data_IF_525562681492
#
_entry.id   IF_525562681492
#
_cell.length_a   1.000
_cell.length_b   1.000
_cell.length_c   1.000
_cell.angle_alpha   90.00
_cell.angle_beta   90.00
_cell.angle_gamma   90.00
#
_symmetry.space_group_name_H-M   'P 1'
#
loop_
_entity.id
_entity.type
_entity.pdbx_description
1 polymer ?
#
# COMPACT_ATOMS: atom_id res chain seq x y z
N UNK A 1 22.89 -22.87 -28.08
CA UNK A 1 23.80 -22.44 -26.49
C UNK A 1 24.48 -21.13 -26.02
N UNK A 2 25.23 -20.74 -27.52
CA UNK A 2 25.70 -19.77 -27.09
C UNK A 2 25.38 -18.48 -26.87
N UNK A 3 23.87 -17.76 -27.72
CA UNK A 3 23.08 -16.80 -27.36
C UNK A 3 22.77 -17.04 -25.67
N UNK A 4 21.80 -17.85 -25.44
CA UNK A 4 21.71 -17.91 -24.29
C UNK A 4 22.56 -17.70 -23.22
N UNK A 5 23.96 -18.47 -23.01
CA UNK A 5 24.81 -18.22 -22.36
C UNK A 5 25.34 -16.86 -22.40
N UNK A 6 25.12 -16.00 -23.38
CA UNK A 6 25.79 -14.60 -23.77
C UNK A 6 24.86 -13.54 -23.07
N UNK A 7 23.44 -14.10 -22.66
CA UNK A 7 22.35 -13.28 -22.18
C UNK A 7 22.78 -13.20 -20.41
N UNK A 8 23.14 -14.56 -20.07
CA UNK A 8 23.61 -14.91 -18.52
C UNK A 8 25.02 -14.06 -18.26
N UNK A 9 25.54 -13.50 -19.29
CA UNK A 9 26.87 -13.72 -19.10
C UNK A 9 26.66 -11.97 -18.79
N UNK A 10 25.73 -11.27 -19.68
CA UNK A 10 25.85 -9.76 -19.29
C UNK A 10 25.14 -9.89 -17.80
N UNK A 11 24.35 -10.21 -17.62
CA UNK A 11 23.00 -10.12 -15.92
C UNK A 11 24.29 -10.50 -15.15
N UNK A 12 25.30 -11.32 -15.26
CA UNK A 12 26.14 -11.51 -14.24
C UNK A 12 27.48 -10.91 -14.26
N UNK A 13 27.35 -9.68 -14.92
CA UNK A 13 28.34 -8.35 -15.50
C UNK A 13 27.83 -7.20 -14.55
N UNK A 14 26.20 -7.53 -14.62
CA UNK A 14 25.34 -6.51 -13.40
C UNK A 14 24.98 -6.63 -12.72
N UNK A 15 25.35 -7.56 -11.90
CA UNK A 15 24.68 -8.03 -10.26
C UNK A 15 24.60 -7.31 -9.24
N UNK A 16 25.54 -6.27 -9.59
CA UNK A 16 25.96 -4.97 -8.80
C UNK A 16 24.25 -3.95 -9.14
N UNK A 17 23.78 -3.70 -9.87
CA UNK A 17 22.34 -3.06 -10.16
C UNK A 17 21.34 -3.99 -9.46
N UNK A 18 20.98 -5.02 -9.57
CA UNK A 18 20.21 -5.95 -9.10
C UNK A 18 20.26 -6.08 -7.52
N UNK A 19 21.43 -6.27 -7.02
CA UNK A 19 21.32 -6.11 -5.86
C UNK A 19 21.01 -4.69 -4.79
N UNK A 20 21.50 -3.37 -6.05
CA UNK A 20 21.10 -1.91 -5.31
C UNK A 20 19.38 -1.99 -5.08
N UNK A 21 18.58 -2.55 -6.30
CA UNK A 21 17.14 -3.11 -6.22
C UNK A 21 17.25 -3.76 -4.83
N UNK A 22 17.34 -5.09 -4.90
CA UNK A 22 17.49 -5.79 -3.75
C UNK A 22 17.64 -5.04 -2.02
N UNK A 23 18.48 -4.24 -1.95
CA UNK A 23 18.92 -3.42 -1.01
C UNK A 23 17.98 -2.85 -0.70
N UNK A 24 17.34 -1.88 -1.64
CA UNK A 24 16.57 -0.35 -1.25
C UNK A 24 15.21 -0.96 -0.68
N UNK A 25 14.97 -2.07 -1.60
CA UNK A 25 13.65 -3.40 -1.38
C UNK A 25 13.58 -3.77 -0.06
N UNK A 26 14.88 -4.33 0.35
CA UNK A 26 14.74 -4.85 1.84
C UNK A 26 14.86 -3.89 3.14
N UNK A 27 15.42 -2.57 2.61
CA UNK A 27 15.66 -1.68 3.37
C UNK A 27 13.69 -1.00 3.62
N UNK A 28 13.36 -0.64 2.56
CA UNK A 28 11.54 -0.45 2.70
C UNK A 28 10.89 -1.63 3.71
N UNK A 29 11.35 -2.73 3.27
CA UNK A 29 10.50 -3.42 4.14
C UNK A 29 11.06 -3.51 5.44
N UNK A 30 12.10 -3.52 6.26
CA UNK A 30 12.71 -3.44 7.45
C UNK A 30 11.90 -1.93 8.00
N UNK A 31 12.30 -0.76 7.45
CA UNK A 31 11.44 -0.09 7.68
C UNK A 31 10.07 0.20 8.05
N UNK A 32 8.86 -0.21 7.19
CA UNK A 32 7.37 -0.57 7.49
C UNK A 32 7.54 -2.05 8.89
N UNK A 33 8.19 -2.89 8.68
CA UNK A 33 8.28 -3.61 9.70
C UNK A 33 8.74 -2.97 11.51
N UNK A 34 9.71 -2.43 11.22
CA UNK A 34 9.85 -1.14 12.19
C UNK A 34 8.86 -0.17 13.11
N UNK A 35 7.92 0.30 12.11
CA UNK A 35 7.17 0.88 11.94
C UNK A 35 6.01 0.88 12.20
N UNK A 36 5.11 -0.67 11.73
CA UNK A 36 4.29 -1.55 12.36
C UNK A 36 5.05 -2.52 13.25
N UNK A 37 4.64 -2.64 14.28
CA UNK A 37 5.71 -3.88 15.50
C UNK A 37 4.13 -4.74 15.52
N UNK A 38 3.06 -4.29 15.29
CA UNK A 38 1.49 -5.49 15.30
C UNK A 38 1.84 -6.55 14.05
N UNK A 39 3.06 -7.27 14.39
CA UNK A 39 2.87 -8.97 13.97
C UNK A 39 2.46 -10.15 15.44
N UNK A 40 2.22 -9.52 16.46
CA UNK A 40 2.15 -10.23 17.28
C UNK A 40 0.78 -9.72 18.07
N UNK A 41 -0.14 -10.68 18.49
CA UNK A 41 -1.15 -10.19 19.02
C UNK A 41 -1.08 -9.02 20.58
N UNK A 42 -1.00 -7.64 20.21
CA UNK A 42 -0.96 -6.67 20.79
C UNK A 42 -2.72 -5.91 21.19
N UNK A 43 -2.23 -5.97 22.22
CA UNK A 43 -3.77 -5.24 22.75
C UNK A 43 -3.54 -4.17 22.03
N UNK A 44 -4.71 -3.51 21.53
CA UNK A 44 -4.97 -2.41 21.02
C UNK A 44 -4.45 -1.31 22.16
N UNK A 45 -3.24 -0.44 21.44
CA UNK A 45 -2.40 0.46 21.99
C UNK A 45 -2.98 1.69 21.77
N UNK A 46 -3.83 1.96 22.73
CA UNK A 46 -4.40 3.46 22.05
C UNK A 46 -3.56 4.22 22.29
N UNK A 47 -2.88 5.23 20.88
CA UNK A 47 -2.67 6.35 21.29
C UNK A 47 -2.57 7.34 21.62
N UNK A 48 -1.97 7.86 22.51
CA UNK A 48 -2.26 9.56 23.48
C UNK A 48 -1.70 10.49 22.17
N UNK A 49 -2.90 11.11 21.42
CA UNK A 49 -2.79 12.47 20.62
C UNK A 49 -3.02 13.71 21.13
N UNK A 50 -2.16 14.52 20.75
CA UNK A 50 -2.53 15.94 21.57
C UNK A 50 -3.79 16.41 20.77
N UNK A 51 -4.61 16.72 22.45
CA UNK A 51 -5.90 16.82 21.95
C UNK A 51 -6.48 18.49 22.44
N UNK A 52 -7.00 19.27 22.22
CA UNK A 52 -7.36 20.54 22.81
C UNK A 52 -9.05 20.38 22.66
N UNK A 53 -9.59 20.71 24.13
CA UNK A 53 -11.13 21.18 24.46
C UNK A 53 -11.01 22.68 24.67
N UNK A 54 -12.49 22.95 23.96
CA UNK A 54 -12.47 24.78 24.07
C UNK A 54 -14.06 24.42 24.39
N UNK A 55 -14.36 24.76 25.69
CA UNK A 55 -15.31 24.72 26.20
C UNK A 55 -15.94 26.26 26.50
N UNK A 56 -16.92 26.61 25.82
CA UNK A 56 -17.44 27.84 25.81
C UNK A 56 -19.19 27.65 26.76
N UNK A 57 -19.60 26.63 26.97
CA UNK A 57 -21.04 26.26 27.81
C UNK A 57 -20.20 26.26 29.23
N UNK A 58 -19.56 25.87 29.71
CA UNK A 58 -19.09 25.96 30.99
C UNK A 58 -19.67 24.83 31.87
N UNK A 59 -20.46 23.70 31.24
CA UNK A 59 -21.11 23.22 32.60
C UNK A 59 -20.55 21.82 32.81
N UNK A 60 -22.24 20.80 33.40
CA UNK A 60 -21.33 19.34 33.92
C UNK A 60 -20.44 18.63 32.20
N UNK A 61 -21.38 18.55 31.36
CA UNK A 61 -21.25 18.19 29.99
C UNK A 61 -19.58 18.66 29.66
N UNK A 62 -18.92 19.70 29.73
CA UNK A 62 -17.91 20.08 29.35
C UNK A 62 -16.60 19.71 30.40
N UNK A 63 -17.16 20.02 31.74
CA UNK A 63 -16.06 19.26 32.36
C UNK A 63 -15.79 17.69 32.43
N UNK A 64 -16.89 16.97 32.01
CA UNK A 64 -16.82 15.28 31.64
C UNK A 64 -15.74 15.38 30.53
N UNK A 65 -16.03 15.74 29.66
CA UNK A 65 -15.46 15.75 28.33
C UNK A 65 -13.86 16.31 28.32
N UNK A 66 -13.76 17.15 29.09
CA UNK A 66 -11.92 18.02 29.21
C UNK A 66 -11.63 16.93 30.29
N UNK A 67 -12.22 16.21 31.39
CA UNK A 67 -11.47 15.56 31.75
C UNK A 67 -11.27 13.77 31.17
N UNK A 68 -12.02 13.66 30.22
CA UNK A 68 -11.78 12.55 29.86
C UNK A 68 -10.70 12.35 28.65
N UNK A 69 -10.87 13.87 27.83
CA UNK A 69 -9.66 13.86 27.35
C UNK A 69 -8.65 14.18 27.51
N UNK A 70 -8.40 14.74 29.15
CA UNK A 70 -6.92 14.79 29.59
C UNK A 70 -6.73 13.45 30.32
N UNK A 71 -7.18 12.09 30.76
CA UNK A 71 -7.18 10.60 31.00
C UNK A 71 -6.74 10.22 29.76
N UNK A 72 -7.23 9.81 28.44
CA UNK A 72 -6.90 9.14 27.28
C UNK A 72 -5.82 9.75 26.69
N UNK A 73 -5.90 10.66 26.15
CA UNK A 73 -5.42 11.80 25.46
C UNK A 73 -4.20 12.99 25.93
N UNK A 74 -3.09 13.37 25.31
CA UNK A 74 -2.70 15.08 26.19
C UNK A 74 -3.20 15.92 25.47
N UNK A 75 -3.85 16.49 26.39
CA UNK A 75 -4.50 17.05 26.76
C UNK A 75 -4.00 19.20 26.49
N UNK A 76 -3.77 20.18 25.53
CA UNK A 76 -3.03 20.77 25.77
C UNK A 76 -4.33 21.97 25.80
N UNK A 77 -3.89 23.41 25.90
CA UNK A 77 -4.74 24.49 26.27
C UNK A 77 -4.12 25.45 25.01
N UNK A 78 -4.91 26.04 24.03
CA UNK A 78 -5.20 26.53 23.19
C UNK A 78 -6.06 27.95 23.93
N UNK A 79 -5.62 28.98 23.01
CA UNK A 79 -6.55 30.18 22.95
C UNK A 79 -7.62 29.73 22.00
N UNK A 80 -8.52 30.24 22.43
CA UNK A 80 -10.11 30.30 21.51
C UNK A 80 -10.31 31.26 20.73
N UNK A 81 -9.10 31.37 19.63
CA UNK A 81 -9.34 32.16 18.39
C UNK A 81 -9.36 30.92 17.15
N UNK A 82 -10.24 32.08 16.30
CA UNK A 82 -9.89 30.85 14.92
C UNK A 82 -8.43 30.69 14.06
N UNK A 83 -8.14 31.74 14.40
CA UNK A 83 -6.59 31.58 13.58
C UNK A 83 -5.61 31.03 14.58
N UNK A 84 -5.65 30.93 15.89
CA UNK A 84 -4.80 29.97 16.51
C UNK A 84 -5.28 28.92 16.78
N UNK A 85 -6.41 28.19 16.69
CA UNK A 85 -6.76 26.91 16.20
C UNK A 85 -7.05 25.76 14.53
N UNK A 86 -6.60 27.40 13.60
CA UNK A 86 -5.86 26.26 12.56
C UNK A 86 -5.11 26.50 12.19
N UNK A 87 -3.81 27.48 13.29
CA UNK A 87 -2.35 27.60 13.14
C UNK A 87 -1.82 26.01 13.77
N UNK A 88 -2.24 25.70 15.02
CA UNK A 88 -2.27 24.37 15.93
C UNK A 88 -2.16 23.45 14.90
N UNK A 89 -3.79 23.27 14.38
CA UNK A 89 -3.84 22.10 14.04
C UNK A 89 -2.95 22.03 12.37
N UNK A 90 -2.73 23.08 11.94
CA UNK A 90 -2.00 22.88 10.58
C UNK A 90 -0.78 22.83 10.91
N UNK A 91 -0.08 23.04 11.64
CA UNK A 91 1.33 22.58 12.28
C UNK A 91 1.77 21.12 13.01
N UNK A 92 0.38 20.53 13.40
CA UNK A 92 0.05 19.60 14.11
C UNK A 92 0.89 19.63 15.54
N UNK A 93 0.55 20.40 15.80
CA UNK A 93 1.05 20.71 17.66
C UNK A 93 -0.42 20.22 17.65
N UNK A 94 -1.77 20.40 17.71
CA UNK A 94 -2.78 19.99 18.34
C UNK A 94 -3.38 18.75 17.18
N UNK A 95 -3.56 17.77 17.01
CA UNK A 95 -4.12 17.14 16.20
C UNK A 95 -5.76 16.66 16.08
N UNK A 96 -6.59 17.20 17.46
CA UNK A 96 -8.11 17.11 17.65
C UNK A 96 -8.34 17.96 18.25
N UNK A 97 -9.34 18.78 17.87
CA UNK A 97 -10.04 20.03 18.77
C UNK A 97 -11.24 19.73 19.11
N UNK A 98 -11.84 19.78 20.18
CA UNK A 98 -12.90 19.57 20.78
C UNK A 98 -13.77 20.95 21.14
N UNK A 99 -14.95 21.39 20.51
CA UNK A 99 -15.67 22.47 20.56
C UNK A 99 -16.42 21.82 21.24
N UNK A 100 -17.50 22.88 22.66
CA UNK A 100 -18.45 22.53 22.91
C UNK A 100 -19.40 23.77 23.00
N UNK A 101 -19.77 24.34 22.20
CA UNK A 101 -20.68 25.17 21.91
C UNK A 101 -21.52 25.60 22.96
N UNK A 102 -21.97 26.70 23.21
CA UNK A 102 -23.10 27.48 24.29
C UNK A 102 -24.11 27.04 23.75
N UNK A 103 -25.27 26.70 25.06
CA UNK A 103 -26.05 25.51 25.23
C UNK A 103 -26.38 24.31 24.75
N UNK A 104 -25.02 23.94 24.98
CA UNK A 104 -24.61 21.87 24.58
C UNK A 104 -25.45 21.78 25.43
N UNK A 105 -25.42 21.55 26.62
CA UNK A 105 -25.97 20.60 27.54
C UNK A 105 -27.81 20.86 27.62
N UNK A 106 -28.30 22.20 27.22
CA UNK A 106 -29.64 22.34 27.07
C UNK A 106 -30.41 21.83 25.86
N UNK A 107 -29.43 21.62 24.75
CA UNK A 107 -29.79 20.70 23.63
C UNK A 107 -29.46 19.46 24.01
N UNK A 108 -28.54 18.44 24.42
CA UNK A 108 -28.19 17.49 25.07
C UNK A 108 -29.49 16.86 26.36
N UNK A 109 -30.39 17.62 27.10
CA UNK A 109 -31.42 17.48 27.95
C UNK A 109 -32.50 17.60 27.11
N UNK A 110 -32.54 17.92 25.96
CA UNK A 110 -33.96 18.50 25.30
C UNK A 110 -33.94 16.88 24.13
N UNK A 111 -32.66 16.14 24.20
CA UNK A 111 -32.36 14.74 23.79
C UNK A 111 -32.30 15.06 22.24
N UNK A 112 -31.24 16.13 22.03
CA UNK A 112 -30.66 15.84 21.10
C UNK A 112 -29.34 15.30 21.11
N UNK A 113 -28.85 14.27 20.23
CA UNK A 113 -27.51 14.08 20.15
C UNK A 113 -26.44 14.25 19.18
N UNK A 114 -26.71 14.64 18.20
CA UNK A 114 -26.29 15.25 16.87
C UNK A 114 -25.85 17.04 16.64
N UNK A 115 -24.43 17.28 16.54
CA UNK A 115 -24.67 19.00 16.63
C UNK A 115 -24.16 18.99 17.96
N UNK A 116 -24.40 18.40 19.32
CA UNK A 116 -23.79 19.27 20.75
C UNK A 116 -22.46 19.50 20.89
N UNK A 117 -21.98 18.70 20.24
CA UNK A 117 -20.17 19.14 20.02
C UNK A 117 -19.77 19.10 18.73
N UNK A 118 -18.78 19.92 18.44
CA UNK A 118 -18.11 20.03 16.93
C UNK A 118 -16.41 19.39 17.20
N UNK A 119 -16.07 19.10 16.14
CA UNK A 119 -15.16 18.39 16.31
C UNK A 119 -14.03 18.89 14.91
N UNK A 120 -13.32 19.01 15.19
CA UNK A 120 -12.27 19.30 14.54
C UNK A 120 -10.76 18.22 14.26
N UNK A 121 -10.43 17.80 13.30
CA UNK A 121 -9.77 16.99 12.95
C UNK A 121 -8.43 17.48 11.79
N UNK A 122 -7.29 17.16 12.39
CA UNK A 122 -6.08 17.73 11.58
C UNK A 122 -5.96 16.47 10.01
N UNK A 123 -5.94 16.90 8.86
CA UNK A 123 -5.92 16.25 8.02
C UNK A 123 -5.58 15.20 8.06
N UNK A 124 -6.39 13.67 6.91
CA UNK A 124 -5.59 12.36 7.29
C UNK A 124 -5.71 11.94 8.56
N UNK A 125 -5.64 12.23 9.61
CA UNK A 125 -5.74 11.79 10.88
C UNK A 125 -6.76 10.58 11.18
N UNK A 126 -6.24 9.09 11.22
CA UNK A 126 -7.12 8.34 11.18
C UNK A 126 -7.95 8.22 13.03
N UNK A 127 -6.41 8.49 13.54
CA UNK A 127 -6.70 8.97 15.32
C UNK A 127 -7.33 9.61 15.38
N UNK A 128 -7.87 10.98 14.94
CA UNK A 128 -8.65 11.79 14.75
C UNK A 128 -9.92 11.04 14.99
N UNK A 129 -10.78 10.24 14.07
CA UNK A 129 -11.64 9.90 13.84
C UNK A 129 -12.46 8.82 14.79
N UNK A 130 -10.99 7.92 15.57
CA UNK A 130 -11.22 6.73 16.80
C UNK A 130 -11.81 8.02 17.85
N UNK A 131 -11.10 9.27 18.35
CA UNK A 131 -11.48 9.78 19.31
C UNK A 131 -12.71 10.57 19.09
N UNK A 132 -13.63 10.88 17.72
CA UNK A 132 -14.74 10.97 18.12
C UNK A 132 -15.35 10.45 18.17
N UNK A 133 -15.05 8.75 17.45
CA UNK A 133 -16.04 7.80 18.05
C UNK A 133 -16.08 7.51 19.42
N UNK A 134 -15.14 7.86 19.94
CA UNK A 134 -14.98 7.51 21.87
C UNK A 134 -15.99 8.59 22.15
N UNK A 135 -15.52 10.35 21.76
CA UNK A 135 -16.20 11.16 22.28
C UNK A 135 -18.04 10.80 22.16
N UNK A 136 -18.65 10.33 20.76
CA UNK A 136 -19.58 9.98 20.47
C UNK A 136 -20.46 8.75 21.44
N UNK A 137 -19.52 7.89 21.56
CA UNK A 137 -20.03 6.66 23.22
C UNK A 137 -20.28 7.44 24.44
N UNK A 138 -19.24 7.91 24.94
CA UNK A 138 -19.57 8.52 25.63
C UNK A 138 -20.93 9.50 25.78
N UNK A 139 -21.04 10.63 24.78
CA UNK A 139 -22.16 11.27 24.99
C UNK A 139 -23.35 10.25 24.74
N UNK A 140 -23.63 9.52 23.90
CA UNK A 140 -24.67 8.18 23.90
C UNK A 140 -24.79 7.31 24.91
N UNK A 141 -23.79 7.45 26.26
CA UNK A 141 -24.01 6.99 27.14
C UNK A 141 -24.49 8.08 28.45
N UNK A 142 -24.33 9.03 28.18
CA UNK A 142 -24.83 10.70 28.93
C UNK A 142 -26.46 10.82 28.58
N UNK A 143 -26.71 10.52 27.32
CA UNK A 143 -28.26 10.62 26.92
C UNK A 143 -29.08 9.43 27.22
N UNK A 144 -28.35 8.28 27.12
CA UNK A 144 -28.96 7.03 27.98
C UNK A 144 -29.34 7.60 29.16
N UNK A 145 -28.57 8.01 30.25
CA UNK A 145 -28.54 7.94 31.47
C UNK A 145 -30.14 9.29 31.70
N UNK A 146 -29.74 10.53 31.16
CA UNK A 146 -30.70 11.31 30.75
C UNK A 146 -32.12 11.31 30.77
N UNK A 147 -32.33 9.89 29.60
CA UNK A 147 -33.76 9.21 28.69
C UNK A 147 -33.98 8.71 30.38
N UNK A 148 -33.07 7.74 30.75
CA UNK A 148 -33.27 7.05 32.66
C UNK A 148 -33.71 7.48 33.14
N UNK A 149 -33.75 9.39 33.05
CA UNK A 149 -34.50 10.40 34.70
C UNK A 149 -33.28 10.89 35.38
N UNK A 150 -32.24 10.57 35.05
CA UNK A 150 -30.97 11.15 35.99
C UNK A 150 -30.83 12.08 35.62
N UNK A 151 -30.71 13.71 36.69
CA UNK A 151 -29.85 14.68 36.40
C UNK A 151 -29.01 15.05 35.57
N UNK A 152 -28.64 15.85 34.67
CA UNK A 152 -27.40 16.21 34.29
C UNK A 152 -26.31 15.88 35.10
N UNK A 153 -25.92 16.03 35.87
CA UNK A 153 -24.63 16.13 36.47
C UNK A 153 -24.37 14.22 37.18
N UNK A 154 -25.48 13.80 37.65
CA UNK A 154 -25.83 12.76 37.56
C UNK A 154 -24.79 11.39 36.76
N UNK A 155 -25.75 11.60 35.65
CA UNK A 155 -25.82 11.27 34.22
C UNK A 155 -24.40 11.34 33.52
N UNK A 156 -23.56 12.57 33.76
CA UNK A 156 -22.13 12.80 33.83
C UNK A 156 -21.19 12.10 34.45
N UNK A 157 -21.17 12.09 36.04
CA UNK A 157 -20.91 11.07 36.87
C UNK A 157 -20.89 10.08 36.82
N UNK A 158 -21.98 9.07 36.35
CA UNK A 158 -22.33 7.90 35.96
C UNK A 158 -21.32 7.48 34.43
N UNK A 159 -21.69 8.39 33.25
CA UNK A 159 -20.93 8.29 32.47
C UNK A 159 -19.40 8.50 32.77
N UNK A 160 -18.60 8.84 33.57
CA UNK A 160 -17.29 9.02 33.35
C UNK A 160 -17.45 7.90 34.74
N UNK A 161 -17.31 7.44 35.03
CA UNK A 161 -17.28 5.79 35.92
C UNK A 161 -17.25 4.76 35.21
N UNK A 162 -18.18 4.85 34.01
CA UNK A 162 -18.58 3.76 32.96
C UNK A 162 -17.63 3.90 31.92
N UNK A 163 -16.85 5.39 31.95
CA UNK A 163 -15.81 5.09 30.86
C UNK A 163 -14.35 4.44 31.47
N UNK A 164 -14.33 4.65 32.84
CA UNK A 164 -13.11 3.99 33.55
C UNK A 164 -13.25 2.54 33.48
N UNK A 165 -14.27 1.98 33.33
CA UNK A 165 -14.39 0.15 32.97
C UNK A 165 -13.70 -0.11 32.02
N UNK A 166 -12.51 -0.50 32.17
CA UNK A 166 -11.57 -1.05 30.96
C UNK A 166 -11.86 -2.29 30.63
N UNK A 167 -12.84 -3.18 29.68
CA UNK A 167 -13.10 -4.39 29.13
C UNK A 167 -12.28 -4.47 28.99
N UNK A 168 -11.68 -6.06 29.39
CA UNK A 168 -10.56 -6.58 28.55
C UNK A 168 -11.10 -7.40 27.27
N UNK A 169 -10.77 -7.08 26.19
CA UNK A 169 -10.98 -7.50 24.93
C UNK A 169 -10.06 -8.58 24.62
N UNK A 170 -10.47 -9.65 24.89
CA UNK A 170 -9.35 -10.71 24.21
C UNK A 170 -9.70 -10.77 22.76
N UNK A 171 -9.14 -10.41 21.79
CA UNK A 171 -8.94 -10.93 20.06
C UNK A 171 -8.97 -11.84 19.87
N UNK A 172 -9.60 -12.89 20.27
CA UNK A 172 -9.57 -14.25 19.73
C UNK A 172 -9.77 -14.35 18.44
N UNK A 173 -8.23 -14.37 17.70
CA UNK A 173 -7.69 -14.82 16.51
C UNK A 173 -8.51 -16.07 15.96
N UNK A 174 -10.02 -16.06 15.97
CA UNK A 174 -10.70 -16.84 15.13
C UNK A 174 -10.16 -17.03 13.87
N UNK A 175 -9.31 -18.10 13.62
CA UNK A 175 -8.41 -18.66 12.16
C UNK A 175 -9.50 -18.30 10.89
N UNK A 176 -10.47 -17.61 10.90
CA UNK A 176 -11.62 -17.81 9.80
C UNK A 176 -12.20 -16.40 9.30
N UNK A 177 -11.32 -15.55 10.08
CA UNK A 177 -11.69 -13.94 9.31
C UNK A 177 -11.32 -12.82 9.43
N UNK A 178 -10.02 -12.74 10.00
CA UNK A 178 -9.03 -11.15 10.27
C UNK A 178 -7.81 -11.66 10.28
N UNK A 179 -7.10 -11.57 9.59
CA UNK A 179 -5.33 -12.42 9.04
C UNK A 179 -4.86 -10.85 9.84
N UNK A 180 -4.43 -10.67 11.12
CA UNK A 180 -3.79 -10.04 11.83
C UNK A 180 -2.59 -9.68 10.44
N UNK A 181 -2.67 -8.43 10.51
CA UNK A 181 -1.36 -7.58 8.87
C UNK A 181 -0.45 -8.30 9.03
N UNK A 182 -0.18 -9.32 9.00
CA UNK A 182 1.37 -10.05 8.88
C UNK A 182 2.26 -9.56 7.97
N UNK A 183 3.71 -9.14 8.09
CA UNK A 183 4.57 -8.77 7.50
C UNK A 183 4.46 -9.32 6.16
N UNK A 184 4.11 -10.38 5.81
CA UNK A 184 4.23 -10.99 4.63
C UNK A 184 3.11 -10.11 3.80
N UNK A 185 2.06 -9.57 4.25
CA UNK A 185 1.31 -8.61 3.31
C UNK A 185 2.20 -7.47 2.72
N UNK A 186 3.04 -6.63 3.60
CA UNK A 186 3.66 -5.62 3.61
C UNK A 186 4.81 -6.04 2.10
N UNK A 187 4.88 -7.58 2.24
CA UNK A 187 6.31 -7.95 1.17
C UNK A 187 5.55 -7.53 -0.07
N UNK A 188 4.06 -8.66 -0.18
CA UNK A 188 4.09 -8.23 -1.47
C UNK A 188 2.91 -6.95 -1.76
N UNK A 189 2.75 -6.03 -0.94
CA UNK A 189 2.54 -4.91 -1.25
C UNK A 189 3.32 -4.22 -2.11
N UNK A 190 4.45 -4.24 -1.84
CA UNK A 190 5.37 -3.48 -2.29
C UNK A 190 6.62 -4.37 -3.11
N UNK A 191 6.50 -5.67 -3.47
CA UNK A 191 7.20 -6.22 -4.23
C UNK A 191 6.61 -5.84 -5.88
N UNK A 192 5.88 -5.36 -6.11
CA UNK A 192 5.72 -4.89 -7.97
C UNK A 192 7.14 -3.76 -7.88
N UNK A 193 7.34 -2.70 -7.33
CA UNK A 193 8.97 -2.03 -6.97
C UNK A 193 9.65 -2.21 -7.22
N UNK A 194 9.75 -3.51 -6.74
CA UNK A 194 11.09 -4.25 -6.40
C UNK A 194 10.90 -4.89 -7.90
N UNK A 195 9.99 -5.47 -8.38
CA UNK A 195 10.25 -6.60 -9.89
C UNK A 195 10.36 -5.70 -10.61
N UNK A 196 9.53 -4.47 -10.88
CA UNK A 196 10.11 -3.37 -11.83
C UNK A 196 11.45 -3.03 -12.17
N UNK A 197 11.67 -2.41 -10.88
CA UNK A 197 13.34 -2.04 -11.06
C UNK A 197 13.99 -2.67 -10.96
N UNK A 198 14.10 -4.00 -10.53
CA UNK A 198 15.33 -4.91 -10.49
C UNK A 198 15.27 -5.31 -12.44
N UNK A 199 13.67 -5.98 -12.51
CA UNK A 199 13.92 -6.60 -14.05
C UNK A 199 14.10 -5.73 -15.19
N UNK A 200 13.38 -4.38 -15.25
CA UNK A 200 13.38 -3.60 -15.94
C UNK A 200 15.11 -3.02 -16.59
N UNK A 201 15.57 -2.89 -15.50
CA UNK A 201 16.83 -2.60 -15.66
C UNK A 201 17.93 -3.60 -16.32
N UNK A 202 17.60 -4.65 -15.53
CA UNK A 202 18.39 -6.23 -16.03
C UNK A 202 18.46 -6.45 -17.25
N UNK A 203 16.91 -6.64 -17.62
CA UNK A 203 16.65 -6.42 -18.81
C UNK A 203 17.00 -5.82 -20.22
N UNK A 204 16.62 -4.47 -19.56
CA UNK A 204 17.43 -3.33 -19.88
C UNK A 204 18.60 -3.11 -20.71
N UNK A 205 19.11 -3.22 -20.15
CA UNK A 205 20.87 -3.57 -20.03
C UNK A 205 21.13 -4.56 -21.29
N UNK A 206 20.88 -5.77 -20.86
CA UNK A 206 21.02 -6.84 -21.88
C UNK A 206 20.15 -6.92 -23.08
N UNK A 207 19.10 -6.47 -23.20
CA UNK A 207 18.58 -5.72 -24.97
C UNK A 207 19.33 -4.76 -25.30
N UNK A 208 19.53 -3.83 -24.60
CA UNK A 208 20.54 -2.57 -25.14
C UNK A 208 21.93 -2.86 -25.71
N UNK A 209 22.53 -4.05 -24.89
CA UNK A 209 23.97 -4.57 -25.51
C UNK A 209 23.61 -5.73 -26.57
N UNK A 210 22.78 -6.29 -26.94
CA UNK A 210 22.41 -6.81 -28.13
C UNK A 210 21.83 -6.34 -29.38
N UNK A 211 21.55 -4.92 -29.10
CA UNK A 211 21.55 -4.26 -30.00
C UNK A 211 22.90 -3.17 -30.85
N UNK A 212 24.11 -3.51 -30.21
CA UNK A 212 25.00 -3.30 -30.56
C UNK A 212 25.48 -3.46 -32.07
N UNK A 213 26.00 -2.81 -32.87
CA UNK A 213 26.30 -3.57 -34.45
C UNK A 213 27.45 -4.57 -34.19
N UNK A 214 27.93 -4.64 -33.51
CA UNK A 214 29.18 -5.59 -33.45
C UNK A 214 28.73 -6.72 -32.98
N UNK A 215 28.12 -7.05 -31.84
CA UNK A 215 27.14 -7.93 -31.63
C UNK A 215 25.71 -8.71 -32.53
N UNK A 216 25.23 -7.73 -32.93
CA UNK A 216 24.46 -7.76 -34.33
C UNK A 216 24.63 -8.91 -35.20
N UNK A 217 26.16 -7.84 -35.83
CA UNK A 217 26.82 -8.61 -37.17
C UNK A 217 27.14 -10.06 -36.90
N UNK A 218 27.90 -10.36 -36.01
CA UNK A 218 28.44 -11.43 -35.19
C UNK A 218 27.30 -13.05 -34.89
N UNK A 219 26.07 -12.22 -34.51
CA UNK A 219 24.84 -13.06 -34.46
C UNK A 219 24.21 -13.32 -36.24
N UNK A 220 24.23 -12.60 -36.80
CA UNK A 220 23.83 -12.34 -38.03
C UNK A 220 24.39 -13.49 -38.82
N UNK A 221 25.94 -13.39 -38.79
CA UNK A 221 26.95 -14.47 -39.32
C UNK A 221 27.05 -15.59 -38.90
N UNK A 222 26.60 -16.12 -37.65
CA UNK A 222 26.40 -17.17 -37.02
C UNK A 222 25.01 -18.29 -38.05
N UNK A 223 25.60 -19.89 -38.39
CA UNK A 223 25.10 -20.59 -38.97
C UNK A 223 23.52 -20.64 -38.05
N UNK A 224 22.74 -20.18 -37.55
CA UNK A 224 21.64 -20.59 -36.63
C UNK A 224 20.54 -19.98 -37.38
N UNK A 225 19.28 -20.70 -37.54
CA UNK A 225 18.13 -19.70 -38.13
C UNK A 225 17.73 -18.74 -36.85
N UNK A 226 17.08 -17.60 -37.68
CA UNK A 226 16.86 -16.25 -36.66
C UNK A 226 15.88 -16.87 -35.89
N UNK A 227 14.85 -17.43 -36.04
CA UNK A 227 13.75 -17.90 -35.46
C UNK A 227 14.03 -18.50 -33.65
N UNK A 228 15.27 -19.61 -34.42
CA UNK A 228 15.54 -20.10 -33.34
C UNK A 228 16.63 -19.27 -32.36
N UNK A 229 17.56 -18.01 -32.73
CA UNK A 229 18.03 -17.27 -31.96
C UNK A 229 17.19 -16.24 -31.03
N UNK A 230 16.23 -16.03 -31.99
CA UNK A 230 14.50 -15.30 -31.20
C UNK A 230 14.27 -16.38 -29.84
N UNK A 231 14.17 -17.46 -30.26
CA UNK A 231 13.59 -18.39 -29.52
C UNK A 231 14.76 -18.38 -28.22
N UNK A 232 15.41 -18.94 -28.12
CA UNK A 232 16.66 -18.73 -27.50
C UNK A 232 17.21 -17.87 -26.79
N UNK A 233 16.99 -16.85 -27.03
CA UNK A 233 17.24 -15.05 -26.72
C UNK A 233 15.40 -14.91 -25.65
N UNK A 234 14.42 -14.87 -25.81
CA UNK A 234 13.19 -14.98 -25.34
C UNK A 234 13.37 -16.08 -23.98
N UNK A 235 13.48 -17.01 -24.38
CA UNK A 235 13.78 -18.04 -22.86
C UNK A 235 15.08 -17.96 -22.12
N UNK A 236 15.71 -17.50 -22.35
CA UNK A 236 16.90 -16.49 -21.60
C UNK A 236 16.33 -15.31 -20.90
N UNK A 237 15.49 -14.64 -21.36
CA UNK A 237 14.87 -13.27 -20.76
C UNK A 237 13.51 -13.93 -19.61
N UNK A 238 13.03 -15.48 -19.62
CA UNK A 238 12.37 -15.55 -19.01
C UNK A 238 13.27 -16.33 -18.24
N UNK A 239 13.94 -17.27 -18.18
CA UNK A 239 14.58 -17.86 -17.22
C UNK A 239 14.93 -16.66 -16.61
N UNK A 240 15.78 -15.89 -16.82
CA UNK A 240 16.35 -14.57 -15.75
C UNK A 240 15.05 -13.91 -14.83
N UNK A 241 14.28 -13.65 -15.30
CA UNK A 241 12.75 -12.55 -14.76
C UNK A 241 12.53 -14.17 -13.70
N UNK A 242 12.20 -15.52 -13.89
CA UNK A 242 11.81 -16.34 -13.00
C UNK A 242 12.64 -16.43 -12.13
N UNK A 243 14.25 -16.44 -12.60
CA UNK A 243 15.40 -16.52 -11.51
C UNK A 243 15.61 -15.23 -10.66
N UNK A 244 14.47 -13.80 -10.97
CA UNK A 244 14.80 -12.89 -9.94
C UNK A 244 13.63 -13.29 -9.01
N UNK A 245 12.60 -13.44 -9.54
CA UNK A 245 11.29 -13.51 -8.98
C UNK A 245 11.18 -14.51 -7.97
N UNK A 246 11.43 -16.21 -8.40
CA UNK A 246 12.42 -16.84 -7.37
C UNK A 246 12.83 -16.47 -6.45
N UNK A 247 13.82 -15.72 -6.56
CA UNK A 247 14.91 -14.99 -5.32
C UNK A 247 14.31 -14.53 -4.33
N UNK A 248 13.26 -13.33 -4.99
CA UNK A 248 11.96 -12.42 -4.14
C UNK A 248 10.96 -13.50 -3.19
N UNK A 249 10.72 -14.40 -3.36
CA UNK A 249 9.97 -15.49 -3.18
C UNK A 249 11.03 -16.73 -1.79
N UNK A 250 12.32 -16.57 -2.09
CA UNK A 250 13.14 -17.75 -1.14
C UNK A 250 13.19 -16.38 -0.05
N UNK A 251 13.29 -15.37 -0.64
CA UNK A 251 13.77 -13.68 0.56
C UNK A 251 12.37 -14.27 1.24
N UNK A 252 11.00 -13.43 0.95
CA UNK A 252 10.41 -13.47 1.59
C UNK A 252 9.67 -14.78 2.85
N UNK A 253 10.24 -15.54 1.90
CA UNK A 253 10.11 -17.63 3.01
C UNK A 253 11.25 -17.25 4.10
N UNK A 254 12.14 -16.69 3.90
CA UNK A 254 13.54 -16.93 4.92
C UNK A 254 13.00 -15.84 6.04
N UNK A 255 12.50 -14.33 5.19
CA UNK A 255 12.26 -13.14 6.16
C UNK A 255 10.84 -13.77 7.04
N UNK A 256 9.79 -13.88 6.50
CA UNK A 256 8.89 -13.84 7.24
C UNK A 256 8.28 -15.56 7.93
N UNK A 257 9.39 -16.50 7.47
CA UNK A 257 10.03 -17.82 8.29
C UNK A 257 7.94 -18.70 7.68
N UNK A 258 7.91 -18.61 6.57
CA UNK A 258 7.13 -18.92 5.51
C UNK A 258 5.50 -18.89 6.16
N UNK A 259 5.33 -17.93 6.76
CA UNK A 259 4.25 -17.66 7.09
C UNK A 259 2.96 -17.48 6.49
N UNK A 260 3.21 -17.24 4.87
CA UNK A 260 2.78 -16.95 3.78
C UNK A 260 1.93 -18.89 3.37
N UNK A 261 2.40 -19.66 3.62
CA UNK A 261 2.16 -20.72 3.54
C UNK A 261 1.31 -21.15 4.39
N UNK A 262 0.78 -20.88 5.69
CA UNK A 262 -0.55 -21.34 6.55
C UNK A 262 -1.33 -20.22 6.38
N UNK A 263 -1.55 -19.10 5.31
CA UNK A 263 -2.65 -18.39 4.93
C UNK A 263 -3.87 -19.62 3.58
N UNK A 264 -3.45 -20.23 3.47
CA UNK A 264 -4.37 -20.89 2.61
C UNK A 264 -4.47 -20.13 1.44
N UNK A 265 -3.94 -18.77 1.29
CA UNK A 265 -3.81 -17.93 -0.37
C UNK A 265 -2.97 -18.01 -0.90
N UNK A 266 -1.60 -18.68 -0.03
CA UNK A 266 -0.34 -18.84 -1.13
C UNK A 266 0.03 -18.48 -2.35
N UNK A 267 -0.86 -19.66 -2.87
CA UNK A 267 -0.88 -19.59 -4.86
C UNK A 267 -1.28 -18.40 -5.07
N UNK A 268 -2.57 -18.11 -4.65
CA UNK A 268 -3.17 -16.45 -4.92
C UNK A 268 -1.71 -15.77 -5.04
N UNK A 269 -1.10 -15.49 -4.35
CA UNK A 269 0.24 -14.56 -3.75
C UNK A 269 0.86 -14.63 -4.91
N UNK A 270 1.19 -16.13 -5.00
CA UNK A 270 2.41 -16.41 -6.25
C UNK A 270 2.18 -15.91 -7.32
N UNK A 271 0.46 -16.42 -8.11
CA UNK A 271 0.25 -16.52 -9.35
C UNK A 271 -0.10 -14.71 -9.11
N UNK A 272 -0.38 -13.81 -8.49
CA UNK A 272 -0.58 -12.73 -8.90
C UNK A 272 0.86 -12.27 -9.12
N UNK A 273 2.04 -12.50 -8.15
CA UNK A 273 3.33 -11.47 -8.54
C UNK A 273 4.30 -12.33 -9.87
N UNK A 274 3.71 -13.27 -9.80
CA UNK A 274 3.73 -14.27 -11.29
C UNK A 274 3.49 -13.21 -12.36
N UNK A 275 1.97 -13.36 -12.39
CA UNK A 275 1.75 -12.34 -13.15
C UNK A 275 2.20 -10.59 -13.53
N UNK A 276 2.69 -10.24 -12.51
CA UNK A 276 3.67 -8.67 -12.26
C UNK A 276 4.80 -8.86 -12.97
N UNK A 277 5.55 -10.36 -12.69
CA UNK A 277 6.82 -10.38 -13.62
C UNK A 277 6.70 -10.78 -14.82
N UNK A 278 5.59 -11.15 -15.56
CA UNK A 278 5.27 -10.77 -16.42
C UNK A 278 5.15 -9.42 -17.41
N UNK A 279 4.47 -8.37 -16.68
CA UNK A 279 4.25 -7.49 -16.95
C UNK A 279 5.74 -6.31 -16.34
N UNK A 280 6.33 -6.68 -15.68
CA UNK A 280 7.88 -6.57 -15.54
C UNK A 280 8.57 -6.46 -16.84
N UNK A 281 8.77 -7.80 -17.05
CA UNK A 281 9.57 -8.66 -18.53
C UNK A 281 8.88 -7.98 -19.55
N UNK A 282 7.56 -7.47 -20.10
CA UNK A 282 7.05 -6.88 -21.14
C UNK A 282 7.81 -5.07 -21.06
N UNK A 283 7.93 -4.64 -20.05
CA UNK A 283 8.05 -3.40 -19.36
C UNK A 283 9.68 -3.35 -19.75
N UNK A 284 10.49 -4.27 -19.49
CA UNK A 284 11.90 -4.54 -19.49
C UNK A 284 12.39 -4.62 -20.57
N UNK A 285 11.86 -5.40 -21.73
CA UNK A 285 11.84 -5.37 -23.13
C UNK A 285 11.34 -4.55 -23.78
N UNK A 286 10.75 -3.74 -24.06
CA UNK A 286 10.10 -2.42 -24.67
C UNK A 286 11.25 -1.35 -24.30
N UNK A 287 11.83 -1.37 -22.90
CA UNK A 287 12.30 -0.54 -22.54
C UNK A 287 14.15 -0.17 -23.08
N UNK A 288 14.52 -1.69 -22.91
CA UNK A 288 15.48 -1.72 -23.85
C UNK A 288 15.84 -1.31 -24.92
N UNK A 289 14.51 -1.79 -26.08
CA UNK A 289 14.74 -1.15 -27.34
C UNK A 289 15.03 0.02 -27.35
N UNK A 290 13.83 1.09 -26.88
CA UNK A 290 13.76 2.26 -26.78
C UNK A 290 15.09 2.96 -26.29
N UNK A 291 16.03 2.23 -25.21
CA UNK A 291 16.69 3.25 -24.71
C UNK A 291 18.02 3.47 -25.74
N UNK A 292 18.98 4.22 -25.49
CA UNK A 292 20.51 4.47 -26.50
C UNK A 292 21.43 3.97 -25.54
N UNK A 293 21.20 4.78 -23.92
CA UNK A 293 22.60 4.56 -23.03
C UNK A 293 22.09 4.21 -21.48
N UNK A 294 22.54 3.66 -20.86
CA UNK A 294 22.13 3.32 -19.08
C UNK A 294 21.45 3.91 -18.49
N UNK A 295 22.12 5.51 -19.03
CA UNK A 295 21.38 6.97 -18.66
C UNK A 295 19.98 7.28 -18.53
N UNK A 296 19.64 6.64 -20.05
CA UNK A 296 18.50 7.01 -20.21
C UNK A 296 17.60 6.14 -19.42
N UNK A 297 17.90 4.78 -20.03
CA UNK A 297 17.25 3.50 -19.47
C UNK A 297 16.74 3.76 -17.82
N UNK A 298 18.41 3.91 -17.12
CA UNK A 298 17.78 3.87 -15.80
C UNK A 298 16.35 5.18 -15.11
N UNK A 299 16.81 6.59 -16.02
CA UNK A 299 15.46 7.14 -15.79
C UNK A 299 14.05 6.95 -16.61
N UNK A 300 14.00 5.92 -17.74
CA UNK A 300 12.82 5.45 -17.82
C UNK A 300 12.23 4.19 -16.86
N UNK A 301 13.34 3.72 -16.22
CA UNK A 301 12.85 2.79 -15.35
C UNK A 301 12.45 3.28 -14.34
N UNK A 302 13.05 4.58 -13.50
CA UNK A 302 12.53 5.35 -12.59
C UNK A 302 11.06 5.41 -12.94
N UNK A 303 11.05 6.54 -13.58
CA UNK A 303 9.40 6.76 -14.10
C UNK A 303 8.12 5.51 -14.14
N UNK A 304 8.99 4.79 -15.33
CA UNK A 304 8.11 3.69 -15.44
C UNK A 304 7.69 3.03 -13.80
N UNK A 305 8.86 2.28 -12.91
CA UNK A 305 8.74 1.99 -11.78
C UNK A 305 8.03 2.32 -10.76
N UNK A 306 8.55 4.10 -10.50
CA UNK A 306 7.58 4.69 -9.34
C UNK A 306 6.58 5.13 -9.87
N UNK A 307 6.15 5.71 -11.14
CA UNK A 307 4.66 5.83 -11.55
C UNK A 307 3.32 4.77 -11.78
N UNK A 308 4.03 3.94 -12.13
CA UNK A 308 2.86 2.57 -11.97
C UNK A 308 2.34 2.32 -10.37
N UNK A 309 3.64 2.35 -9.79
CA UNK A 309 3.65 2.04 -8.12
C UNK A 309 2.74 3.40 -7.96
N UNK A 310 2.81 4.04 -7.42
CA UNK A 310 1.91 5.33 -7.36
C UNK A 310 0.66 5.24 -7.92
N UNK A 311 0.37 5.12 -9.12
CA UNK A 311 -0.62 5.18 -9.52
C UNK A 311 -1.43 4.00 -9.12
N UNK A 312 -0.74 2.83 -9.00
CA UNK A 312 -1.51 1.89 -8.82
C UNK A 312 -2.04 1.12 -7.68
N UNK A 313 -1.61 2.06 -6.88
CA UNK A 313 -1.67 1.70 -4.76
C UNK A 313 -1.00 0.72 -4.72
N UNK A 314 0.33 0.72 -4.75
CA UNK A 314 1.44 0.12 -4.01
C UNK A 314 2.07 0.88 -3.31
N UNK A 315 2.08 2.26 -3.28
CA UNK A 315 2.92 3.38 -2.50
C UNK A 315 1.95 3.82 -1.65
N UNK A 316 0.43 4.05 -2.41
CA UNK A 316 -0.63 4.92 -1.81
C UNK A 316 -1.58 4.01 -2.03
N UNK A 317 -2.59 3.74 -1.10
CA UNK A 317 -3.33 2.93 -0.65
C UNK A 317 -4.70 3.41 -1.39
N UNK A 318 -5.37 2.43 -2.29
CA UNK A 318 -6.07 2.87 -3.34
C UNK A 318 -7.50 3.50 -3.26
N UNK A 319 -7.84 3.39 -1.24
CA UNK A 319 -8.80 4.08 -0.59
C UNK A 319 -8.27 5.71 -0.69
N UNK A 320 -7.45 5.65 -0.39
CA UNK A 320 -6.84 7.33 -0.37
C UNK A 320 -6.35 7.51 -1.99
N UNK A 321 -6.85 7.68 -2.80
CA UNK A 321 -6.95 7.73 -4.21
C UNK A 321 -8.00 8.98 -4.32
N UNK A 322 -7.83 9.84 -5.19
CA UNK A 322 -9.38 10.42 -5.59
C UNK A 322 -9.96 9.75 -6.75
N UNK A 323 -11.31 10.09 -6.86
CA UNK A 323 -12.03 9.12 -7.80
C UNK A 323 -11.55 8.98 -9.17
N UNK A 324 -11.15 10.39 -9.90
CA UNK A 324 -10.64 10.92 -10.77
C UNK A 324 -9.11 9.73 -11.20
N UNK A 325 -8.25 9.56 -10.33
CA UNK A 325 -7.27 9.18 -10.45
C UNK A 325 -7.34 7.28 -10.60
N UNK A 326 -8.31 6.86 -9.57
CA UNK A 326 -8.57 5.73 -9.46
C UNK A 326 -9.19 5.08 -11.23
N UNK A 327 -9.90 6.35 -11.55
CA UNK A 327 -10.44 5.39 -12.65
C UNK A 327 -9.24 5.93 -14.14
N UNK A 328 -7.99 6.25 -14.14
CA UNK A 328 -7.14 6.06 -14.84
C UNK A 328 -6.30 4.81 -14.20
N UNK A 329 -6.06 4.53 -13.18
CA UNK A 329 -5.54 3.44 -12.59
C UNK A 329 -6.16 2.02 -12.83
N UNK A 330 -7.20 2.05 -13.40
CA UNK A 330 -7.65 1.12 -14.09
C UNK A 330 -7.40 0.25 -14.76
N UNK A 331 -6.60 1.00 -15.73
CA UNK A 331 -6.10 0.80 -16.94
C UNK A 331 -4.57 0.24 -16.84
N UNK A 332 -4.00 0.55 -15.53
CA UNK A 332 -2.70 -0.32 -15.27
C UNK A 332 -2.86 -1.41 -14.03
N UNK A 333 -1.59 -2.24 -14.87
CA UNK A 333 -1.25 -3.74 -14.61
C UNK A 333 -1.35 -3.73 -12.27
N UNK A 334 -0.76 -3.07 -12.25
CA UNK A 334 -0.55 -2.50 -10.54
C UNK A 334 -1.92 -2.11 -9.86
N UNK A 335 -2.74 -2.08 -10.25
CA UNK A 335 -3.99 -1.06 -9.58
C UNK A 335 -4.55 -3.03 -9.52
N UNK A 336 -4.79 -3.74 -10.31
CA UNK A 336 -5.20 -4.91 -10.37
C UNK A 336 -4.41 -5.94 -9.40
N UNK A 337 -3.08 -5.28 -9.63
CA UNK A 337 -2.01 -6.16 -8.40
C UNK A 337 -2.54 -5.93 -6.90
N UNK A 338 -2.75 -4.93 -6.80
CA UNK A 338 -2.84 -4.26 -5.33
C UNK A 338 -3.84 -4.32 -5.43
N UNK A 339 -5.04 -4.01 -6.05
CA UNK A 339 -6.71 -4.57 -5.48
C UNK A 339 -6.67 -6.38 -5.20
N UNK A 340 -5.92 -7.48 -5.81
CA UNK A 340 -5.85 -8.58 -5.56
C UNK A 340 -5.57 -9.04 -4.56
N UNK A 341 -4.42 -8.05 -3.65
CA UNK A 341 -3.15 -8.46 -2.64
C UNK A 341 -4.16 -7.65 -1.76
N UNK A 342 -5.30 -6.82 -1.80
CA UNK A 342 -5.84 -6.03 -0.87
C UNK A 342 -7.18 -7.16 -0.56
N UNK A 343 -7.92 -8.24 -1.81
CA UNK A 343 -8.75 -8.51 -1.04
C UNK A 343 -8.09 -10.31 -0.30
N UNK A 344 -7.02 -10.34 -1.00
CA UNK A 344 -6.19 -11.33 -0.22
C UNK A 344 -6.23 -11.36 1.70
N UNK A 345 -5.91 -10.18 1.53
CA UNK A 345 -5.87 -9.50 3.12
C UNK A 345 -6.89 -9.24 3.83
N UNK A 346 -7.70 -8.92 3.11
CA UNK A 346 -9.13 -8.78 4.08
C UNK A 346 -10.39 -9.47 3.98
N UNK A 347 -10.11 -10.61 3.19
CA UNK A 347 -10.70 -11.77 3.09
C UNK A 347 -10.64 -13.29 3.64
N UNK A 348 -10.76 -13.87 4.87
CA UNK A 348 -9.97 -15.03 5.28
C UNK A 348 -10.61 -16.28 3.70
N UNK A 349 -11.96 -16.19 3.54
CA UNK A 349 -12.74 -16.92 2.71
C UNK A 349 -13.01 -15.97 1.38
N UNK A 350 -12.80 -16.65 0.35
CA UNK A 350 -13.04 -15.81 -0.93
C UNK A 350 -14.95 -16.63 -1.56
N UNK A 351 -15.30 -15.12 -1.55
CA UNK A 351 -16.74 -15.48 -2.39
C UNK A 351 -16.53 -16.05 -4.08
N UNK A 352 -17.64 -15.81 -4.72
CA UNK A 352 -17.93 -15.98 -6.19
C UNK A 352 -17.40 -15.37 -6.83
N UNK A 353 -18.15 -13.84 -6.05
CA UNK A 353 -17.53 -12.25 -6.59
C UNK A 353 -15.90 -12.03 -6.79
N UNK A 354 -15.61 -12.04 -5.87
CA UNK A 354 -13.74 -12.02 -5.36
C UNK A 354 -13.19 -13.30 -6.16
N UNK A 355 -13.51 -13.85 -6.44
CA UNK A 355 -13.06 -15.24 -7.31
C UNK A 355 -13.04 -14.38 -9.11
N UNK A 356 -13.98 -14.05 -9.21
CA UNK A 356 -14.40 -13.08 -10.40
C UNK A 356 -13.46 -12.33 -10.31
N UNK A 357 -13.72 -11.27 -9.36
CA UNK A 357 -12.48 -10.08 -9.65
C UNK A 357 -11.19 -10.68 -9.72
N UNK A 358 -10.78 -11.32 -8.79
CA UNK A 358 -8.95 -11.93 -8.72
C UNK A 358 -8.83 -12.34 -10.36
N UNK A 359 -9.56 -13.13 -11.10
CA UNK A 359 -9.08 -13.82 -12.26
C UNK A 359 -9.08 -12.64 -13.38
N UNK A 360 -10.46 -11.87 -13.17
CA UNK A 360 -10.08 -10.73 -14.09
C UNK A 360 -9.16 -9.86 -14.04
N UNK A 361 -8.16 -9.22 -12.68
CA UNK A 361 -7.70 -8.93 -12.59
C UNK A 361 -5.79 -9.34 -13.26
N UNK A 362 -5.99 -11.02 -13.10
CA UNK A 362 -4.98 -11.24 -13.43
C UNK A 362 -5.01 -11.68 -15.06
N UNK A 363 -6.00 -11.93 -15.57
CA UNK A 363 -6.49 -11.44 -17.44
C UNK A 363 -5.75 -10.25 -17.31
N UNK A 364 -6.16 -9.02 -17.42
CA UNK A 364 -5.85 -7.70 -17.72
C UNK A 364 -4.35 -7.70 -17.29
N UNK A 365 -3.75 -7.99 -16.55
CA UNK A 365 -2.38 -8.06 -16.25
C UNK A 365 -1.51 -8.70 -17.36
N UNK A 366 -2.11 -9.63 -17.99
CA UNK A 366 -1.45 -10.83 -18.44
C UNK A 366 -1.91 -10.47 -20.13
N UNK A 367 -2.90 -9.68 -20.17
CA UNK A 367 -3.43 -8.51 -21.61
C UNK A 367 -2.70 -7.18 -21.55
N UNK A 368 -2.38 -6.75 -20.69
CA UNK A 368 -1.27 -5.92 -20.66
C UNK A 368 0.69 -6.17 -21.14
N UNK A 369 0.57 -7.05 -20.39
CA UNK A 369 1.55 -7.75 -20.66
C UNK A 369 2.30 -8.40 -22.33
N UNK A 370 0.98 -8.44 -22.52
CA UNK A 370 0.96 -8.90 -24.38
C UNK A 370 0.79 -8.06 -24.93
N UNK A 371 0.20 -7.38 -24.62
CA UNK A 371 0.21 -5.59 -25.52
C UNK A 371 1.39 -4.81 -25.29
N UNK A 372 1.99 -4.72 -24.49
CA UNK A 372 3.33 -4.04 -24.30
C UNK A 372 4.28 -4.93 -25.76
N UNK A 373 4.42 -6.17 -25.27
CA UNK A 373 5.48 -7.32 -25.82
C UNK A 373 4.96 -6.79 -27.97
N UNK A 374 3.68 -6.89 -27.72
CA UNK A 374 2.83 -6.72 -29.38
C UNK A 374 3.68 -5.07 -29.72
N UNK A 375 3.51 -4.57 -28.89
CA UNK A 375 4.06 -2.76 -29.41
C UNK A 375 5.11 -2.80 -29.61
N UNK A 376 6.18 -3.72 -28.84
CA UNK A 376 7.89 -3.38 -28.56
C UNK A 376 8.30 -4.55 -30.02
N UNK A 377 7.33 -5.54 -30.30
CA UNK A 377 7.43 -6.31 -31.72
C UNK A 377 7.76 -5.58 -33.16
N UNK A 378 6.64 -4.35 -32.93
CA UNK A 378 5.98 -3.95 -34.03
C UNK A 378 7.04 -2.72 -34.61
N UNK A 379 7.60 -2.12 -32.87
CA UNK A 379 8.72 -1.26 -33.24
C UNK A 379 10.16 -1.71 -33.43
N UNK A 380 10.30 -2.52 -33.56
CA UNK A 380 11.30 -3.59 -33.50
C UNK A 380 11.60 -4.15 -35.19
N UNK A 381 10.46 -4.15 -35.51
CA UNK A 381 10.23 -4.53 -37.11
C UNK A 381 10.06 -3.23 -38.32
N UNK A 382 9.69 -1.91 -37.29
CA UNK A 382 10.21 -0.50 -38.30
C UNK A 382 11.46 -0.08 -38.70
N UNK A 383 12.19 -0.90 -36.83
CA UNK A 383 13.60 -0.38 -36.83
C UNK A 383 14.91 -1.05 -37.73
N UNK A 384 14.01 -2.36 -38.59
CA UNK A 384 14.87 -3.30 -39.49
C UNK A 384 14.54 -2.71 -40.84
N UNK A 385 13.21 -2.69 -41.30
CA UNK A 385 12.75 -2.01 -42.49
C UNK A 385 13.49 -0.36 -43.01
N UNK A 386 13.85 0.34 -41.74
CA UNK A 386 14.65 1.96 -42.21
C UNK A 386 15.81 1.55 -42.18
N UNK A 387 17.02 0.61 -41.70
CA UNK A 387 18.19 0.62 -41.69
C UNK A 387 18.50 -1.13 -43.02
N UNK A 388 17.46 -1.15 -43.15
CA UNK A 388 17.98 -2.01 -45.00
C UNK A 388 17.77 -1.64 -46.10
#
# INVERSE_FOLDING_TARGET
MTVFKGYLRIVRANLGQLLMYVGIFLAICVAISRSNPGGTTESFTQKKLNAAVIDRDGGSLGTLLEHYIGQEHNRISIADDPQVLQEELYYRNVEYILIIPKGAQERMLAGETDGVVQCVTAPGSTAGYYVDAQIGQLLSHVHILLAGGFSMKEACEQADALSQEKGTINLVETSEGGSARTGYHFFYAYLPYALFGSIIMTLGIVIMEFKKKEIRRRMQSAPIPFVRQNLAGAAALLVVCTGIWVFYLLLQAVIYQGGIFRSGHAAIYMLNSFSCMLVALSLGYFTGMISENAVALNGINNVLSLGLCFLGGVFVPLEMLGNGIVSIAQFLPTYWYSRINGILRDYGELSSELWHTIWAGLLIQLAFALACFGVTMMLRRGQLQERG
#
